data_IF_293413510821
#
_entry.id   IF_293413510821
#
_cell.length_a   1.000
_cell.length_b   1.000
_cell.length_c   1.000
_cell.angle_alpha   90.00
_cell.angle_beta   90.00
_cell.angle_gamma   90.00
#
_symmetry.space_group_name_H-M   'P 1'
#
loop_
_entity.id
_entity.type
_entity.pdbx_description
1 polymer ?
#
# COMPACT_ATOMS: atom_id res chain seq x y z
N UNK A 1 30.03 -7.92 3.70
CA UNK A 1 28.88 -8.93 3.15
C UNK A 1 27.26 -9.10 3.42
N UNK A 2 26.45 -8.35 2.55
CA UNK A 2 25.07 -8.35 2.91
C UNK A 2 24.53 -9.75 2.97
N UNK A 3 24.17 -10.37 4.02
CA UNK A 3 23.27 -11.75 4.18
C UNK A 3 22.03 -11.66 3.41
N UNK A 4 21.73 -12.93 3.28
CA UNK A 4 20.64 -12.92 2.18
C UNK A 4 19.34 -12.54 2.95
N UNK A 5 19.40 -12.73 4.70
CA UNK A 5 18.69 -12.44 5.70
C UNK A 5 18.43 -10.88 5.62
N UNK A 6 19.81 -10.35 5.40
CA UNK A 6 19.31 -8.86 6.01
C UNK A 6 18.81 -8.07 4.52
N UNK A 7 18.94 -8.75 3.16
CA UNK A 7 18.18 -8.10 2.48
C UNK A 7 16.72 -8.59 2.28
N UNK A 8 16.17 -9.31 2.66
CA UNK A 8 14.66 -9.33 2.85
C UNK A 8 14.38 -9.13 4.24
N UNK A 9 14.43 -8.59 5.30
CA UNK A 9 14.83 -7.64 6.48
C UNK A 9 14.65 -6.19 5.68
N UNK A 10 15.30 -5.93 4.80
CA UNK A 10 15.76 -5.03 4.28
C UNK A 10 13.90 -4.76 3.50
N UNK A 11 13.98 -5.51 2.48
CA UNK A 11 12.52 -5.21 1.56
C UNK A 11 11.51 -5.63 2.55
N UNK A 12 11.16 -6.27 4.26
CA UNK A 12 10.01 -6.35 4.39
C UNK A 12 10.07 -5.20 5.44
N UNK A 13 10.88 -4.65 5.72
CA UNK A 13 11.19 -2.62 6.10
C UNK A 13 10.35 -2.22 5.23
N UNK A 14 10.99 -1.81 3.89
CA UNK A 14 10.80 -1.31 2.78
C UNK A 14 9.09 -1.11 2.49
N UNK A 15 8.42 -2.55 2.44
CA UNK A 15 7.44 -2.56 2.13
C UNK A 15 6.53 -2.38 3.42
N UNK A 16 6.72 -2.38 5.18
CA UNK A 16 6.28 -1.72 6.26
C UNK A 16 5.75 -0.23 5.73
N UNK A 17 6.94 0.90 5.83
CA UNK A 17 7.23 1.81 5.36
C UNK A 17 6.73 2.37 4.61
N UNK A 18 6.36 1.51 3.45
CA UNK A 18 5.63 2.41 1.95
C UNK A 18 4.10 1.83 2.33
N UNK A 19 3.70 0.54 3.18
CA UNK A 19 2.20 0.43 3.25
C UNK A 19 1.96 1.58 4.62
N UNK A 20 2.44 1.93 5.58
CA UNK A 20 2.25 2.92 6.33
C UNK A 20 2.38 4.37 5.60
N UNK A 21 2.89 4.68 4.63
CA UNK A 21 2.77 6.17 4.03
C UNK A 21 1.02 5.90 2.95
N UNK A 22 0.89 4.93 2.67
CA UNK A 22 -0.60 4.50 1.91
C UNK A 22 -1.48 4.97 3.14
N UNK A 23 -1.32 3.98 4.03
CA UNK A 23 -1.74 4.62 5.61
C UNK A 23 -2.49 5.83 5.79
N UNK A 24 -1.32 6.40 6.00
CA UNK A 24 -1.46 7.83 6.32
C UNK A 24 -2.40 9.19 5.20
N UNK A 25 -1.93 9.28 4.22
CA UNK A 25 -2.50 8.99 3.09
C UNK A 25 -3.93 8.85 2.68
N UNK A 26 -4.26 7.46 2.85
CA UNK A 26 -5.99 6.99 3.51
C UNK A 26 -6.69 8.03 4.09
N UNK A 27 -6.24 7.86 5.43
CA UNK A 27 -6.21 8.81 6.76
C UNK A 27 -6.73 9.69 6.43
N UNK A 28 -5.72 10.91 5.85
CA UNK A 28 -5.92 12.15 5.60
C UNK A 28 -7.07 12.26 4.48
N UNK A 29 -7.18 11.11 3.13
CA UNK A 29 -8.16 11.32 2.15
C UNK A 29 -9.26 11.17 2.87
N UNK A 30 -9.45 9.98 4.13
CA UNK A 30 -10.77 10.02 4.85
C UNK A 30 -11.44 10.97 5.47
N UNK A 31 -10.33 11.75 6.30
CA UNK A 31 -10.72 13.62 6.65
C UNK A 31 -11.15 14.03 5.34
N UNK A 32 -10.55 14.11 4.44
CA UNK A 32 -11.04 15.43 3.76
C UNK A 32 -12.40 15.11 3.32
N UNK A 33 -12.99 14.04 2.97
CA UNK A 33 -14.27 13.54 2.96
C UNK A 33 -14.89 13.58 3.79
N UNK A 34 -14.55 13.67 5.03
CA UNK A 34 -15.89 13.32 6.33
C UNK A 34 -16.75 13.94 6.47
N UNK A 35 -17.21 14.87 5.77
CA UNK A 35 -18.20 16.24 5.72
C UNK A 35 -19.38 15.69 3.99
N UNK A 36 -18.92 14.88 3.34
CA UNK A 36 -19.88 14.82 2.28
C UNK A 36 -20.81 13.74 2.74
N UNK A 37 -21.65 13.26 2.20
CA UNK A 37 -22.98 12.08 2.22
C UNK A 37 -22.17 10.70 1.97
N UNK A 38 -22.62 9.79 2.81
CA UNK A 38 -22.04 8.64 2.27
C UNK A 38 -22.06 8.32 1.10
N UNK A 39 -23.12 8.73 0.11
CA UNK A 39 -23.43 8.45 -1.25
C UNK A 39 -22.74 9.17 -2.09
N UNK A 40 -22.10 9.58 -1.81
CA UNK A 40 -20.96 10.78 -2.83
C UNK A 40 -20.22 9.79 -3.26
N UNK A 41 -20.17 10.19 -4.64
CA UNK A 41 -19.17 9.46 -5.49
C UNK A 41 -17.58 9.40 -5.23
N UNK A 42 -17.46 10.68 -4.41
CA UNK A 42 -15.84 10.70 -3.71
C UNK A 42 -15.70 9.66 -3.20
N UNK A 43 -16.65 9.63 -1.92
CA UNK A 43 -16.54 8.42 -1.00
C UNK A 43 -16.72 7.02 -1.67
N UNK A 44 -17.27 6.37 -2.44
CA UNK A 44 -16.93 5.68 -3.08
C UNK A 44 -15.91 5.09 -3.70
N UNK A 45 -15.10 6.34 -4.50
CA UNK A 45 -13.97 6.43 -4.92
C UNK A 45 -12.76 6.01 -3.99
N UNK A 46 -13.28 6.51 -2.52
CA UNK A 46 -12.22 6.33 -1.44
C UNK A 46 -12.29 4.97 -0.54
N UNK A 47 -13.67 4.41 -1.12
CA UNK A 47 -13.69 3.19 -0.70
C UNK A 47 -13.01 2.03 -1.73
N UNK A 48 -12.78 2.11 -3.02
CA UNK A 48 -12.44 1.59 -3.70
C UNK A 48 -10.65 1.28 -3.63
N UNK A 49 -10.14 2.73 -2.90
CA UNK A 49 -8.71 2.76 -2.75
C UNK A 49 -8.43 2.12 -1.38
N UNK A 50 -9.63 1.54 -0.45
CA UNK A 50 -9.78 0.80 0.45
C UNK A 50 -9.48 -0.79 0.25
N UNK A 51 -10.04 -1.06 -0.41
CA UNK A 51 -10.20 -2.78 -1.31
C UNK A 51 -8.59 -2.74 -1.33
N UNK A 52 -7.73 -1.87 -2.21
CA UNK A 52 -6.44 -2.13 -2.44
C UNK A 52 -5.70 -2.05 -1.92
N UNK A 53 -5.75 -1.36 -0.65
CA UNK A 53 -5.39 -0.86 0.82
C UNK A 53 -4.90 -2.33 1.32
N UNK A 54 -6.07 -3.16 1.67
CA UNK A 54 -6.56 -3.97 2.13
C UNK A 54 -5.74 -5.78 1.41
N UNK A 55 -5.66 -5.10 0.18
CA UNK A 55 -4.99 -6.46 -0.33
C UNK A 55 -3.73 -6.04 -0.68
N UNK A 56 -2.81 -5.35 -0.40
CA UNK A 56 -1.54 -4.83 -0.24
C UNK A 56 -0.89 -5.29 1.06
N UNK A 57 -2.04 -4.62 2.16
CA UNK A 57 -1.55 -5.34 3.26
C UNK A 57 -1.59 -6.51 3.52
N UNK A 58 -2.82 -7.25 2.90
CA UNK A 58 -2.48 -8.49 3.33
C UNK A 58 -1.35 -9.31 2.77
N UNK A 59 -0.77 -9.05 0.98
CA UNK A 59 0.49 -9.37 0.72
C UNK A 59 1.38 -9.20 1.38
N UNK A 60 2.02 -8.10 2.26
CA UNK A 60 2.72 -7.40 3.11
C UNK A 60 2.63 -8.96 3.96
N UNK A 61 2.06 -8.89 4.76
CA UNK A 61 1.53 -10.10 5.96
C UNK A 61 1.68 -11.54 4.88
N UNK A 62 1.52 -12.14 4.05
CA UNK A 62 1.87 -13.51 3.42
C UNK A 62 3.80 -13.29 3.01
N UNK A 63 4.15 -12.14 2.65
CA UNK A 63 5.54 -12.00 2.07
C UNK A 63 5.92 -12.37 3.65
N UNK A 64 6.27 -11.48 5.21
CA UNK A 64 6.43 -11.25 5.97
C UNK A 64 6.31 -12.97 6.93
N UNK A 65 5.41 -13.45 6.54
CA UNK A 65 5.38 -14.77 6.97
C UNK A 65 5.84 -15.86 6.13
N UNK A 66 6.59 -15.84 4.70
CA UNK A 66 7.13 -16.74 3.89
C UNK A 66 8.50 -17.02 4.11
N UNK A 67 8.25 -18.69 4.13
CA UNK A 67 9.89 -18.81 4.13
C UNK A 67 10.95 -18.66 3.17
N UNK A 68 11.69 -18.19 3.61
CA UNK A 68 13.31 -17.62 2.82
C UNK A 68 13.34 -18.22 1.47
N UNK A 69 12.94 -19.49 1.29
CA UNK A 69 13.35 -20.17 0.07
C UNK A 69 11.44 -19.90 -0.87
N UNK A 70 10.86 -19.59 -0.49
CA UNK A 70 9.67 -19.50 -0.87
C UNK A 70 9.59 -17.57 -1.51
N UNK A 71 10.60 -17.48 -0.78
CA UNK A 71 10.12 -15.34 -0.49
C UNK A 71 10.92 -14.79 -1.92
N UNK A 72 12.47 -16.21 -2.51
CA UNK A 72 13.21 -15.91 -3.41
C UNK A 72 12.55 -16.03 -4.71
N UNK A 73 11.47 -17.25 -5.06
CA UNK A 73 10.58 -17.52 -6.09
C UNK A 73 9.54 -16.94 -6.28
N UNK A 74 9.37 -15.99 -5.39
CA UNK A 74 8.09 -14.82 -5.80
C UNK A 74 8.82 -14.10 -6.26
N UNK A 75 9.77 -13.07 -5.17
CA UNK A 75 10.19 -11.77 -5.30
C UNK A 75 10.95 -11.63 -6.89
N UNK A 76 11.54 -12.64 -7.28
CA UNK A 76 11.97 -12.58 -8.42
C UNK A 76 10.85 -12.71 -9.84
N UNK A 77 9.73 -13.34 -9.34
CA UNK A 77 8.26 -12.93 -10.52
C UNK A 77 7.74 -12.16 -10.22
N UNK A 78 7.86 -11.51 -8.74
CA UNK A 78 6.66 -10.32 -8.22
C UNK A 78 7.77 -9.05 -7.83
N UNK A 79 8.66 -8.80 -9.13
CA UNK A 79 9.21 -7.21 -8.94
C UNK A 79 7.86 -6.38 -8.97
N UNK A 80 6.78 -6.59 -9.54
CA UNK A 80 5.60 -6.53 -9.81
C UNK A 80 4.54 -5.23 -8.52
N UNK A 81 4.45 -6.10 -7.47
CA UNK A 81 3.87 -5.66 -6.48
C UNK A 81 4.60 -3.94 -5.96
N UNK A 82 5.97 -3.76 -5.91
CA UNK A 82 6.46 -2.48 -5.63
C UNK A 82 5.44 -1.28 -6.59
N UNK A 83 5.71 -1.48 -7.88
CA UNK A 83 4.84 -0.91 -8.48
C UNK A 83 3.14 -0.26 -8.25
N UNK A 84 2.64 -1.64 -8.02
CA UNK A 84 1.04 -1.31 -7.35
C UNK A 84 0.79 -0.69 -6.14
N UNK A 85 2.22 -0.50 -5.36
CA UNK A 85 2.09 0.15 -4.13
C UNK A 85 1.83 1.54 -4.11
N UNK A 86 2.84 2.31 -5.37
CA UNK A 86 3.33 3.56 -5.94
C UNK A 86 2.49 4.38 -6.39
N UNK A 87 1.65 3.41 -7.39
CA UNK A 87 0.40 3.79 -8.03
C UNK A 87 -0.35 4.16 -6.85
N UNK A 88 -0.81 3.45 -6.29
CA UNK A 88 -1.83 3.32 -5.00
C UNK A 88 -1.69 4.61 -4.55
N UNK A 89 -0.04 5.04 -3.90
CA UNK A 89 0.43 6.11 -3.37
C UNK A 89 0.17 7.60 -3.88
N UNK A 90 0.17 7.20 -5.44
CA UNK A 90 -0.01 8.14 -6.03
C UNK A 90 -1.58 8.83 -6.26
N UNK A 91 -2.53 7.53 -6.55
CA UNK A 91 -3.93 7.80 -6.95
C UNK A 91 -4.46 8.56 -5.59
N UNK A 92 -3.85 8.64 -4.25
CA UNK A 92 -4.25 9.20 -2.96
C UNK A 92 -3.80 10.46 -2.98
N UNK A 93 -2.60 10.34 -3.53
CA UNK A 93 -2.14 12.11 -3.63
C UNK A 93 -2.83 12.82 -4.27
N UNK A 94 -3.04 12.19 -5.67
CA UNK A 94 -4.12 13.22 -6.44
C UNK A 94 -5.55 13.50 -6.12
N UNK A 95 -5.66 12.10 -5.53
CA UNK A 95 -7.30 12.60 -4.64
C UNK A 95 -7.12 13.57 -3.79
N UNK A 96 -6.24 13.47 -2.55
CA UNK A 96 -5.97 14.45 -1.68
C UNK A 96 -5.64 15.91 -2.60
N UNK A 97 -5.31 15.84 -3.62
CA UNK A 97 -5.02 17.76 -4.40
C UNK A 97 -6.50 17.98 -4.84
N UNK A 98 -7.24 16.92 -5.20
CA UNK A 98 -8.63 17.43 -5.88
C UNK A 98 -9.40 17.73 -4.72
N UNK A 99 -9.24 17.16 -3.42
CA UNK A 99 -10.40 17.07 -2.56
C UNK A 99 -9.96 17.46 -1.01
N UNK A 100 -8.40 17.58 -0.56
CA UNK A 100 -8.22 17.97 0.68
C UNK A 100 -7.97 19.52 0.77
N UNK A 101 -8.71 20.17 0.79
CA UNK A 101 -8.84 21.55 0.10
C UNK A 101 -10.18 22.14 1.58
#
# INVERSE_FOLDING_TARGET
>A
MTTKEQLIDQHIREYESRLKHIDELYKQAHGAVKHLDEGHETRSELKSYEAQRQQLKQKADEIKTMPLQKWREETVKTAGPMAIWDVLAQKLEDFLERHGK
#
